data_IF_554993455247
#
_entry.id   IF_554993455247
#
_cell.length_a   1.000
_cell.length_b   1.000
_cell.length_c   1.000
_cell.angle_alpha   90.00
_cell.angle_beta   90.00
_cell.angle_gamma   90.00
#
_symmetry.space_group_name_H-M   'P 1'
#
loop_
_entity.id
_entity.type
_entity.pdbx_description
1 polymer ?
#
# COMPACT_ATOMS: atom_id res chain seq x y z
N UNK A 1 21.41 -36.81 11.89
CA UNK A 1 20.81 -35.70 12.84
C UNK A 1 20.13 -34.86 11.40
N UNK A 2 18.86 -34.80 11.61
CA UNK A 2 18.17 -33.87 10.74
C UNK A 2 18.34 -32.51 10.58
N UNK A 3 19.24 -31.65 9.72
CA UNK A 3 19.44 -30.32 9.60
C UNK A 3 17.75 -29.61 10.18
N UNK A 4 18.15 -28.92 10.65
CA UNK A 4 17.45 -27.76 11.17
C UNK A 4 16.74 -26.79 10.17
N UNK A 5 16.02 -26.83 9.32
CA UNK A 5 15.71 -25.83 8.53
C UNK A 5 15.57 -24.52 9.28
N UNK A 6 17.06 -23.76 8.76
CA UNK A 6 16.73 -22.34 9.14
C UNK A 6 15.72 -21.36 8.41
N UNK A 7 14.99 -20.64 9.14
CA UNK A 7 13.77 -19.89 8.55
C UNK A 7 14.31 -18.90 7.47
N UNK A 8 14.09 -19.31 6.17
CA UNK A 8 14.87 -18.26 5.34
C UNK A 8 13.62 -16.30 5.79
N UNK A 9 14.72 -15.77 6.58
CA UNK A 9 14.24 -14.39 6.70
C UNK A 9 13.19 -13.91 5.51
N UNK A 10 11.87 -13.97 6.11
CA UNK A 10 11.24 -13.48 4.63
C UNK A 10 11.37 -12.19 4.47
N UNK A 11 10.69 -12.32 2.85
CA UNK A 11 11.09 -10.60 3.02
C UNK A 11 9.63 -9.84 2.96
N UNK A 12 10.07 -8.99 3.69
CA UNK A 12 8.85 -8.31 4.33
C UNK A 12 8.02 -7.25 3.34
N UNK A 13 7.87 -6.99 1.95
CA UNK A 13 7.99 -5.85 1.33
C UNK A 13 7.36 -7.02 0.21
N UNK A 14 6.23 -6.63 -1.20
CA UNK A 14 6.72 -7.22 -2.21
C UNK A 14 7.48 -6.73 -3.17
N UNK A 15 7.49 -7.28 -4.37
CA UNK A 15 8.00 -6.16 -5.36
C UNK A 15 6.76 -6.06 -6.26
N UNK A 16 7.33 -5.06 -7.62
CA UNK A 16 6.19 -3.98 -8.55
C UNK A 16 5.70 -5.30 -9.05
N UNK A 17 5.72 -6.55 -9.43
CA UNK A 17 5.49 -7.33 -10.51
C UNK A 17 4.30 -8.36 -9.26
N UNK A 18 5.23 -8.90 -8.03
CA UNK A 18 4.04 -9.31 -7.40
C UNK A 18 2.82 -8.32 -7.31
N UNK A 19 3.29 -6.76 -6.83
CA UNK A 19 2.04 -6.38 -6.37
C UNK A 19 0.85 -6.72 -7.46
N UNK A 20 1.44 -6.16 -8.76
CA UNK A 20 0.41 -6.04 -9.77
C UNK A 20 -0.04 -7.66 -10.56
N UNK A 21 0.86 -8.56 -10.33
CA UNK A 21 -0.05 -10.01 -10.18
C UNK A 21 -1.28 -9.91 -9.31
N UNK A 22 -0.99 -9.64 -8.12
CA UNK A 22 -1.58 -9.82 -7.21
C UNK A 22 -3.28 -9.30 -7.19
N UNK A 23 -3.02 -7.87 -8.38
CA UNK A 23 -4.32 -6.89 -8.08
C UNK A 23 -5.25 -7.75 -9.64
N UNK A 24 -4.46 -8.61 -10.15
CA UNK A 24 -5.10 -9.45 -11.34
C UNK A 24 -5.91 -10.60 -10.53
N UNK A 25 -5.41 -11.01 -9.50
CA UNK A 25 -6.01 -12.38 -9.30
C UNK A 25 -7.53 -12.30 -8.87
N UNK A 26 -8.10 -11.16 -7.97
CA UNK A 26 -9.53 -10.98 -7.99
C UNK A 26 -10.32 -10.82 -8.87
N UNK A 27 -11.27 -11.77 -9.54
CA UNK A 27 -12.43 -11.96 -10.85
C UNK A 27 -13.28 -10.37 -10.43
N UNK A 28 -12.92 -9.59 -10.72
CA UNK A 28 -14.12 -8.13 -11.26
C UNK A 28 -14.97 -7.98 -11.93
N UNK A 29 -15.53 -9.25 -12.36
CA UNK A 29 -16.77 -9.32 -13.08
C UNK A 29 -17.72 -9.17 -12.01
N UNK A 30 -17.54 -10.08 -10.71
CA UNK A 30 -18.60 -10.37 -9.37
C UNK A 30 -18.09 -9.05 -8.58
N UNK A 31 -19.23 -9.36 -7.23
CA UNK A 31 -19.22 -8.37 -6.04
C UNK A 31 -18.03 -8.29 -5.47
N UNK A 32 -18.05 -9.97 -4.88
CA UNK A 32 -16.85 -9.98 -3.80
C UNK A 32 -15.20 -10.08 -4.51
N UNK A 33 -15.38 -9.96 -6.10
CA UNK A 33 -14.04 -9.68 -6.56
C UNK A 33 -13.87 -8.56 -6.98
N UNK A 34 -14.67 -7.65 -7.31
CA UNK A 34 -14.28 -6.21 -7.30
C UNK A 34 -14.50 -5.74 -6.00
N UNK A 35 -14.93 -6.30 -4.81
CA UNK A 35 -14.55 -5.62 -3.54
C UNK A 35 -13.22 -5.73 -3.26
N UNK A 36 -12.41 -6.97 -3.20
CA UNK A 36 -11.55 -8.00 -2.88
C UNK A 36 -10.27 -6.95 -3.84
N UNK A 37 -10.75 -6.68 -4.81
CA UNK A 37 -9.51 -6.16 -5.33
C UNK A 37 -9.46 -4.53 -5.31
N UNK A 38 -10.41 -4.02 -5.12
CA UNK A 38 -10.50 -2.51 -4.47
C UNK A 38 -9.96 -2.51 -3.16
N UNK A 39 -10.32 -3.32 -2.31
CA UNK A 39 -9.31 -3.57 -1.04
C UNK A 39 -7.93 -3.84 -1.28
N UNK A 40 -7.32 -4.82 -1.92
CA UNK A 40 -6.13 -4.61 -2.10
C UNK A 40 -5.21 -3.51 -2.47
N UNK A 41 -5.54 -2.97 -3.95
CA UNK A 41 -5.42 -1.71 -4.31
C UNK A 41 -5.21 -0.46 -3.19
N UNK A 42 -6.74 0.00 -2.45
CA UNK A 42 -6.86 0.56 -1.52
C UNK A 42 -5.77 0.45 -0.74
N UNK A 43 -5.39 -0.85 -0.23
CA UNK A 43 -4.53 -0.89 1.05
C UNK A 43 -3.05 -0.54 0.45
N UNK A 44 -2.51 -1.23 -0.80
CA UNK A 44 -1.47 -0.31 -1.08
C UNK A 44 -1.15 1.16 -1.84
N UNK A 45 -2.46 1.88 -2.25
CA UNK A 45 -2.28 2.76 -2.21
C UNK A 45 -2.45 4.15 -0.89
N UNK A 46 -2.65 3.19 -0.24
CA UNK A 46 -3.23 4.01 1.12
C UNK A 46 -2.09 4.16 1.83
N UNK A 47 -1.32 3.03 2.12
CA UNK A 47 -0.44 2.38 2.95
C UNK A 47 -1.47 2.12 4.58
N UNK A 48 -2.37 1.67 4.50
CA UNK A 48 -3.51 2.11 5.89
C UNK A 48 -3.17 0.43 6.44
N UNK A 49 -3.50 0.91 7.76
CA UNK A 49 -3.66 -0.75 8.34
C UNK A 49 -4.60 -1.43 8.41
N UNK A 50 -5.05 -3.01 8.46
CA UNK A 50 -6.07 -3.64 8.43
C UNK A 50 -7.43 -2.85 9.33
N UNK A 51 -7.20 -2.74 10.19
CA UNK A 51 -8.26 -1.53 11.54
C UNK A 51 -8.71 -0.11 10.93
N UNK A 52 -7.72 0.02 10.42
CA UNK A 52 -8.28 1.84 9.76
C UNK A 52 -9.13 1.66 8.44
N UNK A 53 -8.84 0.56 7.41
CA UNK A 53 -9.90 0.04 6.47
C UNK A 53 -11.12 -0.06 7.06
N UNK A 54 -11.30 -1.13 8.23
CA UNK A 54 -12.44 -1.63 8.72
C UNK A 54 -13.11 -0.19 9.17
N UNK A 55 -12.75 0.53 9.46
CA UNK A 55 -13.36 1.84 10.40
C UNK A 55 -13.32 3.18 9.18
N UNK A 56 -12.63 3.07 8.21
CA UNK A 56 -13.44 4.28 6.90
C UNK A 56 -14.85 3.91 6.43
N UNK A 57 -15.07 4.87 6.77
CA UNK A 57 -16.65 5.65 5.89
C UNK A 57 -16.83 6.14 4.50
N UNK A 58 -17.48 6.27 4.09
CA UNK A 58 -18.32 7.32 2.92
C UNK A 58 -17.38 8.22 3.16
N UNK A 59 -17.74 8.72 4.37
CA UNK A 59 -17.34 10.28 4.68
C UNK A 59 -16.11 10.98 5.13
N UNK A 60 -15.63 9.78 5.19
CA UNK A 60 -14.11 10.49 5.18
C UNK A 60 -12.93 10.09 3.73
N UNK A 61 -13.73 10.15 2.55
CA UNK A 61 -13.51 10.17 1.46
C UNK A 61 -13.80 11.57 0.41
N UNK A 62 -12.96 12.63 -0.15
CA UNK A 62 -13.17 13.35 -0.79
C UNK A 62 -12.18 12.98 -2.05
N UNK A 63 -13.39 13.30 -3.73
CA UNK A 63 -13.01 12.71 -4.81
C UNK A 63 -12.46 14.20 -5.62
N UNK A 64 -11.81 14.23 -5.87
CA UNK A 64 -11.03 15.32 -6.59
C UNK A 64 -11.13 14.81 -8.43
N UNK A 65 -10.76 15.10 -8.91
CA UNK A 65 -10.56 14.86 -10.95
C UNK A 65 -9.15 14.04 -10.76
N UNK A 66 -8.48 14.21 -10.30
CA UNK A 66 -7.24 13.91 -9.98
C UNK A 66 -6.51 12.54 -9.27
N UNK A 67 -7.47 12.39 -8.16
CA UNK A 67 -7.19 11.91 -6.71
C UNK A 67 -8.22 12.08 -5.80
N UNK A 68 -8.45 11.18 -4.89
CA UNK A 68 -8.56 11.46 -3.57
C UNK A 68 -8.28 11.71 -2.06
N UNK A 69 -8.57 12.52 -1.88
CA UNK A 69 -8.00 12.92 -0.27
C UNK A 69 -9.15 12.35 0.60
N UNK A 70 -8.27 11.53 1.50
CA UNK A 70 -8.56 10.56 2.57
C UNK A 70 -8.22 10.57 3.75
N UNK A 71 -9.33 10.71 5.09
CA UNK A 71 -8.97 11.23 6.49
C UNK A 71 -9.06 9.43 7.24
N UNK A 72 -8.08 9.11 7.47
CA UNK A 72 -7.81 8.18 8.43
C UNK A 72 -7.56 7.94 9.58
N UNK A 73 -8.45 7.66 10.38
CA UNK A 73 -8.30 7.58 12.27
C UNK A 73 -7.75 6.31 12.19
N UNK A 74 -6.51 6.70 13.10
CA UNK A 74 -5.85 5.87 13.78
C UNK A 74 -6.33 6.04 15.24
N UNK A 75 -5.04 5.48 16.04
CA UNK A 75 -5.16 4.80 17.66
C UNK A 75 -5.23 6.63 18.32
N UNK A 76 -6.41 6.45 19.51
CA UNK A 76 -6.03 7.46 20.31
C UNK A 76 -7.08 9.06 19.47
N UNK A 77 -7.63 8.92 18.55
CA UNK A 77 -8.44 9.65 17.97
C UNK A 77 -7.45 10.78 17.25
N UNK A 78 -6.50 10.28 16.75
CA UNK A 78 -5.46 11.10 15.93
C UNK A 78 -6.15 10.85 14.32
N UNK A 79 -6.15 11.96 13.52
CA UNK A 79 -6.58 11.65 12.10
C UNK A 79 -5.39 12.31 11.15
N UNK A 80 -5.39 11.39 10.23
CA UNK A 80 -4.19 12.13 9.31
C UNK A 80 -4.97 11.73 7.77
N UNK A 81 -4.65 13.06 7.31
CA UNK A 81 -5.57 12.99 5.46
C UNK A 81 -4.14 12.59 4.66
N UNK A 82 -4.58 12.04 4.19
CA UNK A 82 -3.84 11.32 2.90
C UNK A 82 -4.52 11.27 1.28
N UNK A 83 -3.47 11.55 0.39
CA UNK A 83 -3.76 11.64 -0.77
C UNK A 83 -3.06 10.22 -1.67
N UNK A 84 -4.45 9.43 -2.62
CA UNK A 84 -4.49 8.64 -3.20
C UNK A 84 -4.19 8.68 -4.63
N UNK A 85 -4.06 7.77 -5.40
CA UNK A 85 -3.17 8.33 -6.59
C UNK A 85 -4.53 7.72 -7.55
N UNK A 86 -4.93 8.87 -9.03
CA UNK A 86 -5.95 8.79 -9.79
C UNK A 86 -6.66 7.50 -9.58
N UNK A 87 -5.93 6.72 -10.25
CA UNK A 87 -6.34 5.29 -10.72
C UNK A 87 -7.07 4.63 -9.28
N UNK A 88 -6.19 4.20 -7.96
CA UNK A 88 -6.87 3.77 -7.18
C UNK A 88 -8.61 4.81 -6.66
N UNK A 89 -8.29 6.01 -7.12
CA UNK A 89 -9.52 6.94 -6.62
C UNK A 89 -10.83 6.59 -7.30
N UNK A 90 -10.04 6.51 -8.93
CA UNK A 90 -11.72 5.63 -9.63
C UNK A 90 -11.81 4.95 -9.53
N UNK A 91 -10.91 3.48 -8.81
CA UNK A 91 -11.43 2.37 -8.69
C UNK A 91 -12.80 2.40 -6.90
N UNK A 92 -11.43 2.63 -6.41
CA UNK A 92 -12.75 2.98 -5.31
C UNK A 92 -14.08 3.88 -5.81
N UNK A 93 -14.29 4.66 -5.69
CA UNK A 93 -15.07 5.46 -6.18
C UNK A 93 -16.01 4.40 -7.42
N UNK A 94 -15.56 4.09 -7.67
CA UNK A 94 -16.52 2.68 -8.91
C UNK A 94 -17.24 1.77 -8.06
N UNK A 95 -15.91 1.43 -6.85
CA UNK A 95 -16.84 0.66 -5.94
C UNK A 95 -17.32 0.93 -5.27
N UNK A 96 -17.84 2.29 -4.68
CA UNK A 96 -18.62 2.91 -3.53
C UNK A 96 -20.08 2.66 -4.15
N UNK A 97 -19.92 3.27 -5.87
CA UNK A 97 -21.29 3.87 -6.43
C UNK A 97 -21.31 2.35 -6.93
N UNK A 98 -21.36 1.28 -7.02
CA UNK A 98 -21.87 0.25 -7.30
C UNK A 98 -22.57 -0.94 -6.12
N UNK A 99 -21.84 0.00 -5.06
CA UNK A 99 -22.57 -0.36 -3.85
C UNK A 99 -23.73 0.36 -3.50
N UNK A 100 -24.13 1.56 -4.38
CA UNK A 100 -25.21 2.63 -4.20
C UNK A 100 -24.89 3.24 -3.00
N UNK A 101 -23.81 3.37 -2.46
CA UNK A 101 -23.47 4.17 -0.83
C UNK A 101 -22.76 5.12 -0.66
N UNK A 102 -22.63 5.96 -2.02
CA UNK A 102 -22.13 7.15 -2.61
C UNK A 102 -22.61 8.47 -1.61
N UNK A 103 -23.86 8.81 -1.19
CA UNK A 103 -24.22 9.38 -0.48
C UNK A 103 -24.85 9.18 0.99
N UNK A 104 -24.05 8.03 1.19
CA UNK A 104 -24.34 7.75 2.82
C UNK A 104 -23.19 7.74 3.59
N UNK A 105 -22.58 8.68 4.01
CA UNK A 105 -21.61 9.26 4.54
C UNK A 105 -21.12 8.52 6.07
N UNK A 106 -22.22 7.98 6.16
CA UNK A 106 -22.09 6.86 7.94
C UNK A 106 -21.51 5.73 7.12
N UNK A 107 -22.08 5.19 5.94
CA UNK A 107 -21.94 3.50 5.69
C UNK A 107 -20.56 3.41 5.78
N UNK A 108 -19.80 2.23 6.20
CA UNK A 108 -18.73 1.77 5.86
C UNK A 108 -18.36 0.97 4.49
N UNK A 109 -16.98 1.66 4.14
CA UNK A 109 -16.64 1.38 2.32
C UNK A 109 -16.57 0.14 2.21
N UNK A 110 -16.40 -0.98 3.08
CA UNK A 110 -15.63 -2.14 2.89
C UNK A 110 -16.92 -2.62 4.02
N UNK A 111 -17.68 -3.82 3.32
CA UNK A 111 -18.24 -4.70 3.89
C UNK A 111 -18.22 -6.44 3.64
N UNK A 112 -18.31 -6.88 4.48
CA UNK A 112 -18.52 -8.50 4.77
C UNK A 112 -19.46 -9.10 3.84
N UNK A 113 -19.87 -10.02 3.66
CA UNK A 113 -21.15 -10.68 2.76
C UNK A 113 -22.22 -10.72 4.20
N UNK A 114 -21.97 -10.97 5.26
CA UNK A 114 -23.10 -11.12 6.29
C UNK A 114 -23.01 -9.76 7.34
N UNK A 115 -21.89 -8.84 7.19
CA UNK A 115 -22.08 -7.92 8.04
C UNK A 115 -21.61 -6.28 7.21
N UNK A 116 -22.33 -5.41 7.80
CA UNK A 116 -22.38 -3.78 6.99
C UNK A 116 -20.41 -3.14 7.42
N UNK A 117 -19.77 -3.79 8.14
CA UNK A 117 -18.68 -3.53 9.21
C UNK A 117 -17.81 -4.49 8.47
N UNK A 118 -16.58 -4.86 7.82
CA UNK A 118 -15.17 -5.73 7.40
C UNK A 118 -14.33 -5.99 9.08
N UNK A 119 -14.51 -6.94 9.20
CA UNK A 119 -13.54 -7.00 10.40
C UNK A 119 -11.82 -7.40 10.01
N UNK A 120 -11.08 -7.10 11.13
CA UNK A 120 -9.45 -7.48 10.45
C UNK A 120 -9.74 -8.98 10.35
N UNK A 121 -9.69 -9.87 10.70
CA UNK A 121 -9.96 -11.20 10.33
C UNK A 121 -10.27 -11.37 9.07
N UNK A 122 -11.48 -11.41 8.77
CA UNK A 122 -12.03 -10.95 7.16
C UNK A 122 -11.04 -10.11 6.31
N UNK A 123 -10.52 -9.35 6.61
CA UNK A 123 -9.22 -8.58 5.53
C UNK A 123 -8.57 -9.68 5.05
N UNK A 124 -7.65 -10.21 7.14
CA UNK A 124 -6.65 -11.02 6.49
C UNK A 124 -7.36 -12.61 5.78
N UNK A 125 -8.22 -13.35 6.02
CA UNK A 125 -8.41 -14.04 5.29
C UNK A 125 -8.89 -13.85 3.61
N UNK A 126 -9.33 -12.62 3.21
CA UNK A 126 -8.57 -11.94 1.92
C UNK A 126 -7.61 -11.93 1.54
N UNK A 127 -7.13 -11.77 2.19
CA UNK A 127 -5.36 -11.67 1.81
C UNK A 127 -4.71 -12.89 1.74
N UNK A 128 -4.86 -14.10 2.72
CA UNK A 128 -4.67 -15.35 2.78
C UNK A 128 -5.16 -15.94 1.59
N UNK A 129 -6.38 -15.64 1.09
CA UNK A 129 -7.00 -16.13 0.23
C UNK A 129 -6.17 -15.96 -1.36
N UNK A 130 -5.58 -14.77 -1.62
CA UNK A 130 -5.40 -14.31 -2.76
C UNK A 130 -3.31 -14.19 -2.58
N UNK A 131 -3.08 -14.37 -1.69
CA UNK A 131 -1.47 -15.11 -1.42
C UNK A 131 -1.10 -16.89 -1.87
N UNK A 132 -2.29 -17.13 -1.16
CA UNK A 132 -2.46 -18.74 -1.26
C UNK A 132 -2.66 -19.29 -3.14
N UNK A 133 -3.40 -18.28 -4.28
CA UNK A 133 -3.82 -18.72 -5.12
C UNK A 133 -2.51 -18.40 -5.85
N UNK A 134 -1.98 -16.64 -5.65
CA UNK A 134 -0.72 -16.17 -6.11
C UNK A 134 0.50 -17.38 -6.24
N UNK A 135 0.36 -17.88 -5.16
CA UNK A 135 1.62 -19.29 -4.71
C UNK A 135 1.32 -20.08 -5.35
N UNK A 136 -0.08 -20.56 -5.92
CA UNK A 136 -0.10 -21.50 -6.94
C UNK A 136 0.04 -21.56 -8.31
N UNK A 137 -0.13 -20.06 -8.69
CA UNK A 137 -0.22 -19.70 -9.87
C UNK A 137 0.96 -19.16 -10.55
N UNK A 138 1.83 -18.83 -9.47
CA UNK A 138 3.12 -18.23 -10.07
C UNK A 138 4.11 -18.46 -8.65
N UNK A 139 4.61 -19.89 -8.60
CA UNK A 139 5.19 -20.13 -7.20
C UNK A 139 6.77 -19.68 -7.21
N UNK A 140 7.02 -19.52 -8.47
CA UNK A 140 8.08 -18.83 -8.51
C UNK A 140 8.40 -16.88 -7.98
N UNK A 141 7.50 -16.54 -8.11
CA UNK A 141 7.43 -15.31 -7.84
C UNK A 141 6.86 -15.20 -6.36
N UNK A 142 5.99 -15.88 -5.96
CA UNK A 142 5.44 -16.16 -4.18
C UNK A 142 6.22 -16.56 -3.74
N UNK A 143 7.42 -16.40 -3.47
CA UNK A 143 8.18 -17.74 -2.49
C UNK A 143 8.51 -17.47 -0.98
N UNK A 144 7.45 -16.24 -0.46
CA UNK A 144 7.85 -16.12 0.89
C UNK A 144 6.33 -16.00 1.57
N UNK A 145 6.20 -15.77 2.74
CA UNK A 145 4.93 -15.38 3.52
C UNK A 145 4.81 -13.73 3.31
N UNK A 146 3.66 -13.28 3.29
CA UNK A 146 2.92 -12.15 3.19
C UNK A 146 2.02 -11.83 4.14
N UNK A 147 1.59 -10.81 4.64
CA UNK A 147 0.61 -10.59 5.54
C UNK A 147 -0.13 -9.18 5.14
N UNK A 148 -1.26 -8.61 5.88
CA UNK A 148 -1.77 -6.93 5.27
C UNK A 148 -0.71 -6.11 5.96
N UNK A 149 0.16 -6.74 7.07
CA UNK A 149 1.19 -5.47 6.78
C UNK A 149 2.67 -5.24 6.16
N UNK A 150 2.83 -6.35 5.32
CA UNK A 150 3.71 -6.56 4.35
C UNK A 150 3.21 -5.72 2.81
N UNK A 151 1.95 -5.18 3.32
CA UNK A 151 1.53 -4.66 1.58
C UNK A 151 1.76 -2.86 2.32
N UNK A 152 1.60 -2.57 3.56
CA UNK A 152 1.79 -1.24 4.43
C UNK A 152 3.68 -0.63 4.13
N UNK A 153 4.13 -2.41 4.38
CA UNK A 153 5.84 -2.39 3.93
C UNK A 153 6.40 -2.05 2.67
N UNK A 154 5.37 -2.60 1.99
CA UNK A 154 5.63 -2.23 0.46
C UNK A 154 5.36 -0.93 0.00
N UNK A 155 3.79 -0.68 0.60
CA UNK A 155 3.88 0.90 0.05
C UNK A 155 5.24 1.82 0.46
N UNK A 156 5.52 1.70 1.96
CA UNK A 156 6.45 2.45 2.12
C UNK A 156 8.00 2.14 1.46
N UNK A 157 8.12 1.16 1.07
CA UNK A 157 9.26 0.99 0.24
C UNK A 157 9.40 1.36 -0.97
N UNK A 158 8.17 0.89 -1.68
CA UNK A 158 8.09 1.95 -3.28
C UNK A 158 8.19 3.13 -2.98
N UNK A 159 7.52 3.61 -1.68
CA UNK A 159 7.65 5.52 -1.89
C UNK A 159 9.03 6.07 -1.81
N UNK A 160 9.62 5.00 -1.18
CA UNK A 160 11.34 5.76 -0.85
C UNK A 160 12.19 5.07 -1.83
N UNK A 161 11.90 4.14 -2.64
CA UNK A 161 12.41 3.69 -4.02
C UNK A 161 11.80 4.54 -5.25
N UNK A 162 10.64 5.76 -5.26
CA UNK A 162 10.38 6.53 -6.18
C UNK A 162 11.08 7.70 -5.80
N UNK A 163 12.13 7.65 -4.87
CA UNK A 163 12.73 9.70 -4.35
C UNK A 163 11.27 9.87 -3.15
N UNK A 164 10.36 9.64 -2.96
CA UNK A 164 9.47 10.31 -1.26
C UNK A 164 10.47 10.21 -0.78
N UNK A 165 10.77 11.55 0.15
CA UNK A 165 11.28 12.18 1.44
C UNK A 165 10.69 10.99 2.20
N UNK A 166 11.69 10.24 3.14
CA UNK A 166 11.54 9.30 4.49
C UNK A 166 10.39 10.24 5.56
N UNK A 167 10.50 11.60 5.38
CA UNK A 167 9.69 12.20 6.55
C UNK A 167 8.09 12.14 6.16
N UNK A 168 8.11 12.16 4.70
CA UNK A 168 6.90 12.13 3.82
C UNK A 168 6.19 11.38 3.87
N UNK A 169 6.78 9.47 4.16
CA UNK A 169 6.37 8.54 4.26
C UNK A 169 5.97 8.27 5.71
N UNK A 170 6.73 8.64 6.37
CA UNK A 170 6.54 8.80 7.84
C UNK A 170 4.91 9.40 7.97
N UNK A 171 4.75 10.71 7.69
CA UNK A 171 3.50 11.50 7.65
C UNK A 171 2.23 10.76 7.19
N UNK A 172 2.99 10.17 6.09
CA UNK A 172 1.44 9.17 5.53
C UNK A 172 0.94 8.25 5.79
N UNK A 173 2.41 7.57 6.49
CA UNK A 173 1.54 6.48 7.06
C UNK A 173 1.23 6.66 8.72
N UNK A 174 1.65 8.02 8.99
CA UNK A 174 0.92 7.86 10.68
C UNK A 174 1.93 7.16 11.69
N UNK A 175 3.31 7.78 12.10
CA UNK A 175 4.12 6.96 12.80
C UNK A 175 4.47 5.28 12.81
N UNK A 176 5.44 4.87 11.99
CA UNK A 176 6.03 3.96 11.50
C UNK A 176 7.05 3.42 13.10
N UNK A 177 6.59 2.61 13.75
CA UNK A 177 7.60 2.15 14.74
C UNK A 177 8.81 2.04 14.23
N UNK A 178 10.21 2.58 14.59
CA UNK A 178 11.74 2.01 14.58
C UNK A 178 11.96 0.86 14.06
N UNK A 179 11.28 0.21 14.30
CA UNK A 179 11.54 -1.40 14.11
C UNK A 179 11.83 -1.40 12.37
N UNK A 180 11.60 -0.58 12.10
CA UNK A 180 12.02 -0.85 10.41
C UNK A 180 12.64 -0.05 9.77
N UNK A 181 13.31 0.74 10.63
CA UNK A 181 15.08 1.07 10.57
C UNK A 181 15.56 0.56 9.67
N UNK A 182 15.93 -0.17 9.55
CA UNK A 182 17.20 -0.95 9.46
C UNK A 182 16.81 -0.74 7.07
N UNK A 183 15.46 -1.59 7.29
CA UNK A 183 15.17 -1.54 6.11
C UNK A 183 15.49 0.30 4.90
N UNK A 184 14.61 0.70 6.06
CA UNK A 184 14.68 2.34 5.60
C UNK A 184 16.22 3.08 5.21
N UNK A 185 16.97 2.71 6.34
CA UNK A 185 17.97 3.22 6.04
C UNK A 185 19.05 2.83 4.89
N UNK A 186 19.43 1.73 4.84
CA UNK A 186 19.44 1.37 3.57
C UNK A 186 19.04 1.72 2.33
N UNK A 187 17.31 1.78 2.00
CA UNK A 187 16.83 2.14 1.11
C UNK A 187 17.04 3.83 0.63
N UNK A 188 16.93 4.57 1.90
CA UNK A 188 17.65 6.04 2.56
C UNK A 188 18.88 6.34 1.99
N UNK A 189 19.77 5.45 1.84
CA UNK A 189 21.34 5.50 1.25
C UNK A 189 21.60 5.58 0.14
N UNK A 190 20.52 4.72 -0.70
CA UNK A 190 20.83 4.47 -2.08
C UNK A 190 19.85 5.73 -2.91
N UNK A 191 18.84 6.02 -2.43
CA UNK A 191 17.73 6.96 -2.36
C UNK A 191 18.90 8.48 -2.55
N UNK A 192 19.44 8.90 -1.29
CA UNK A 192 20.39 9.68 -0.88
C UNK A 192 21.80 10.31 -2.63
N UNK A 193 22.34 8.68 -2.20
CA UNK A 193 23.09 8.65 -3.16
C UNK A 193 22.55 8.81 -5.07
N UNK A 194 21.93 7.90 -5.48
CA UNK A 194 20.67 9.10 -6.49
C UNK A 194 20.69 10.30 -6.59
N UNK A 195 20.17 10.52 -5.12
CA UNK A 195 19.66 12.22 -5.22
C UNK A 195 21.09 13.07 -5.57
N UNK A 196 22.34 12.90 -4.71
CA UNK A 196 23.35 13.24 -4.62
C UNK A 196 24.59 13.56 -6.37
N UNK A 197 24.49 12.33 -6.75
CA UNK A 197 24.86 11.81 -8.07
C UNK A 197 23.86 13.28 -9.59
N UNK A 198 22.39 13.07 -9.40
CA UNK A 198 21.74 13.79 -9.92
C UNK A 198 21.88 15.50 -9.54
N UNK A 199 22.06 16.12 -8.20
CA UNK A 199 22.66 17.30 -8.05
C UNK A 199 24.34 17.26 -8.62
N UNK A 200 25.34 16.30 -8.40
CA UNK A 200 26.48 16.40 -8.89
C UNK A 200 26.73 16.92 -10.15
N UNK A 201 25.70 15.87 -11.06
CA UNK A 201 25.30 16.02 -12.45
C UNK A 201 25.21 17.41 -12.98
N UNK A 202 24.20 18.06 -12.29
CA UNK A 202 23.67 19.46 -12.30
C UNK A 202 24.23 19.87 -12.06
N UNK A 203 24.99 20.32 -11.04
CA UNK A 203 25.98 21.84 -10.70
C UNK A 203 27.12 21.57 -11.08
N UNK A 204 27.93 20.45 -10.68
CA UNK A 204 29.70 20.30 -11.14
C UNK A 204 29.93 20.10 -12.58
N UNK A 205 29.25 19.02 -13.28
CA UNK A 205 29.61 18.99 -14.91
C UNK A 205 29.06 19.61 -15.97
N UNK A 206 28.29 20.52 -15.74
CA UNK A 206 28.07 21.79 -16.41
C UNK A 206 28.99 22.86 -16.94
N UNK A 207 29.71 22.85 -15.64
CA UNK A 207 30.64 23.95 -16.16
C UNK A 207 32.41 23.72 -16.22
N UNK A 208 32.71 22.65 -17.08
CA UNK A 208 33.82 22.44 -17.68
C UNK A 208 34.05 23.92 -17.90
N UNK A 209 33.56 25.40 -18.44
CA UNK A 209 33.59 26.08 -19.10
C UNK A 209 34.19 27.29 -18.67
N UNK A 210 34.41 27.38 -17.25
CA UNK A 210 34.91 28.49 -16.61
C UNK A 210 36.33 28.25 -15.80
N UNK A 211 37.17 27.35 -15.87
CA UNK A 211 38.51 27.19 -15.41
C UNK A 211 39.34 26.86 -16.07
N UNK A 212 39.73 27.72 -17.54
CA UNK A 212 41.24 28.08 -18.31
C UNK A 212 41.17 29.19 -17.99
#
# INVERSE_FOLDING_TARGET
>A
VPKKKVPRKGRSSFTRDEVKTLFQLPDSSNEIGLRDKTLLCFMYASGTRAQEVCDLTVGDIQFYPDRAGINIHGKGQKVRRIGIPCDASNMLKKYIEHRRIINDTGRHVFSSQTHEKMSVACIEEIYSKYIDKAKLEYPEMFRYSYTPHSMRHTTATHMLEAGVPLIVVKNFLGHVSLQTTQIYTEITQDTMNKQLKSWNDKWFLKDNSHFE
#
